data_IF_826370894408
#
_entry.id   IF_826370894408
#
_cell.length_a   1.000
_cell.length_b   1.000
_cell.length_c   1.000
_cell.angle_alpha   90.00
_cell.angle_beta   90.00
_cell.angle_gamma   90.00
#
_symmetry.space_group_name_H-M   'P 1'
#
loop_
_entity.id
_entity.type
_entity.pdbx_description
1 polymer ?
#
# COMPACT_ATOMS: atom_id res chain seq x y z
N UNK A 1 12.01 56.53 54.38
CA UNK A 1 12.39 55.29 54.80
C UNK A 1 12.51 54.25 53.94
N UNK A 2 13.93 54.31 53.70
CA UNK A 2 14.77 53.70 52.25
C UNK A 2 14.66 52.15 53.19
N UNK A 3 13.45 51.02 52.44
CA UNK A 3 13.90 49.57 52.81
C UNK A 3 14.77 49.42 51.63
N UNK A 4 15.79 48.58 52.27
CA UNK A 4 17.06 48.03 51.26
C UNK A 4 16.72 46.99 50.74
N UNK A 5 16.51 47.48 48.79
CA UNK A 5 16.23 45.94 48.18
C UNK A 5 17.18 44.98 48.56
N UNK A 6 15.92 43.97 48.13
CA UNK A 6 16.95 42.49 48.33
C UNK A 6 18.61 42.46 47.71
N UNK A 7 18.99 42.21 48.29
CA UNK A 7 20.50 41.40 48.07
C UNK A 7 19.94 40.72 46.41
N UNK A 8 20.85 41.27 45.40
CA UNK A 8 21.02 40.77 43.78
C UNK A 8 21.36 39.08 43.92
N UNK A 9 21.51 38.40 45.13
CA UNK A 9 21.92 37.32 44.87
C UNK A 9 20.52 36.17 45.61
N UNK A 10 19.58 37.09 46.27
CA UNK A 10 18.41 36.12 46.76
C UNK A 10 17.35 36.57 45.64
N UNK A 11 17.46 37.76 44.47
CA UNK A 11 16.72 37.74 43.44
C UNK A 11 16.86 36.53 42.56
N UNK A 12 18.23 36.42 42.04
CA UNK A 12 18.35 35.10 41.45
C UNK A 12 18.49 33.94 41.41
N UNK A 13 18.21 33.63 42.70
CA UNK A 13 18.34 32.03 43.60
C UNK A 13 17.17 32.07 43.10
N UNK A 14 15.69 32.97 43.92
CA UNK A 14 14.55 32.62 43.69
C UNK A 14 13.85 32.90 42.10
N UNK A 15 14.58 33.25 41.31
CA UNK A 15 14.26 33.09 39.49
C UNK A 15 14.61 31.91 39.27
N UNK A 16 15.59 31.52 39.55
CA UNK A 16 16.11 30.19 39.06
C UNK A 16 15.53 28.88 39.41
N UNK A 17 15.04 29.07 40.97
CA UNK A 17 13.51 28.06 41.30
C UNK A 17 12.37 28.29 40.68
N UNK A 18 12.12 29.68 40.39
CA UNK A 18 10.60 29.79 39.27
C UNK A 18 10.72 28.92 38.31
N UNK A 19 12.24 28.66 37.46
CA UNK A 19 12.30 28.47 36.32
C UNK A 19 12.45 27.37 36.02
N UNK A 20 13.30 26.80 37.31
CA UNK A 20 13.35 24.79 37.33
C UNK A 20 11.36 24.28 37.50
N UNK A 21 10.60 24.80 38.31
CA UNK A 21 9.58 24.47 38.58
C UNK A 21 9.07 24.73 37.84
N UNK A 22 9.18 25.72 36.40
CA UNK A 22 8.24 26.23 34.90
C UNK A 22 8.62 24.63 34.13
N UNK A 23 10.23 24.39 34.12
CA UNK A 23 10.83 23.55 33.44
C UNK A 23 10.41 21.88 33.44
N UNK A 24 9.72 21.71 35.33
CA UNK A 24 9.25 20.47 35.21
C UNK A 24 8.16 19.85 34.33
N UNK A 25 9.08 18.73 33.73
CA UNK A 25 7.88 17.68 33.08
C UNK A 25 6.95 16.44 34.11
N UNK A 26 7.16 16.41 35.05
CA UNK A 26 6.79 15.67 35.99
C UNK A 26 6.69 16.16 37.41
N UNK A 27 5.93 15.46 38.30
CA UNK A 27 5.22 15.85 39.43
C UNK A 27 6.71 15.61 40.36
N UNK A 28 7.60 14.79 40.15
CA UNK A 28 8.00 13.82 41.10
C UNK A 28 9.99 15.34 40.62
N UNK A 29 9.88 15.19 39.25
CA UNK A 29 10.98 16.17 39.01
C UNK A 29 10.41 17.50 39.59
N UNK A 30 9.15 17.94 39.78
CA UNK A 30 9.27 19.57 40.99
C UNK A 30 9.14 19.40 41.99
N UNK A 31 9.00 18.23 42.29
CA UNK A 31 8.88 17.73 44.27
C UNK A 31 10.41 17.70 44.41
N UNK A 32 11.20 16.89 43.30
CA UNK A 32 12.85 16.78 43.78
C UNK A 32 13.51 18.22 43.38
N UNK A 33 13.10 19.47 42.74
CA UNK A 33 13.28 20.54 43.08
C UNK A 33 12.96 21.27 43.89
N UNK A 34 11.94 21.58 44.63
CA UNK A 34 11.38 22.13 45.63
C UNK A 34 12.13 21.21 46.64
N UNK A 35 12.22 19.92 47.04
CA UNK A 35 12.90 19.71 48.42
C UNK A 35 14.76 19.61 48.30
N UNK A 36 15.19 20.03 47.10
CA UNK A 36 16.70 19.81 47.37
C UNK A 36 17.63 21.34 47.16
N UNK A 37 16.59 22.27 45.93
CA UNK A 37 17.14 23.13 45.22
C UNK A 37 17.23 24.57 46.37
N UNK A 38 15.81 24.51 47.22
CA UNK A 38 15.93 25.53 48.27
C UNK A 38 17.18 25.65 49.28
N UNK A 39 17.91 24.82 49.12
CA UNK A 39 18.62 24.69 49.98
C UNK A 39 19.86 25.90 50.14
N UNK A 40 20.36 26.60 49.38
CA UNK A 40 20.88 27.48 49.31
C UNK A 40 20.65 28.97 49.60
N UNK A 41 18.87 29.08 49.77
CA UNK A 41 18.02 30.05 50.36
C UNK A 41 17.69 29.99 52.22
N UNK A 42 17.88 28.67 52.16
CA UNK A 42 17.50 28.72 53.58
C UNK A 42 18.33 26.95 54.18
N UNK A 43 18.77 26.91 55.14
CA UNK A 43 19.86 25.65 55.33
C UNK A 43 19.04 24.70 56.78
N UNK A 44 18.29 24.20 55.48
CA UNK A 44 17.54 23.15 56.97
C UNK A 44 18.57 21.23 56.49
N UNK A 45 17.85 20.76 57.82
CA UNK A 45 18.63 19.10 57.79
C UNK A 45 17.81 18.62 56.91
N UNK A 46 16.39 18.82 56.52
CA UNK A 46 15.85 17.92 55.59
C UNK A 46 14.94 18.31 55.11
N UNK A 47 14.17 18.35 53.59
CA UNK A 47 13.00 18.86 53.53
C UNK A 47 12.34 17.73 53.06
N UNK A 48 11.05 17.26 53.29
CA UNK A 48 9.92 16.64 52.53
C UNK A 48 8.62 16.65 51.86
N UNK A 49 8.95 16.63 50.96
CA UNK A 49 7.37 16.96 49.91
C UNK A 49 6.18 15.88 50.03
N UNK A 50 5.29 16.08 50.21
CA UNK A 50 4.26 15.62 50.34
C UNK A 50 3.02 16.08 49.30
N UNK A 51 2.57 15.00 48.89
CA UNK A 51 1.16 15.09 47.70
C UNK A 51 -0.04 14.63 48.74
N UNK A 52 -0.79 15.78 48.80
CA UNK A 52 -2.29 15.18 49.26
C UNK A 52 -2.98 14.34 48.17
N UNK A 53 -3.22 13.17 48.48
CA UNK A 53 -4.58 12.45 47.56
C UNK A 53 -5.37 12.08 48.77
N UNK A 54 -6.60 11.80 48.36
CA UNK A 54 -7.94 11.51 49.16
C UNK A 54 -7.76 11.55 50.51
N UNK A 55 -7.18 12.53 51.00
CA UNK A 55 -6.86 12.47 52.67
C UNK A 55 -5.68 11.83 53.16
N UNK A 56 -5.14 11.46 51.93
CA UNK A 56 -4.07 10.60 52.63
C UNK A 56 -2.76 11.49 52.28
N UNK A 57 -1.54 11.80 52.89
CA UNK A 57 -0.27 12.23 52.60
C UNK A 57 0.80 11.55 51.71
N UNK A 58 1.17 11.45 50.61
CA UNK A 58 2.06 10.93 50.21
C UNK A 58 3.19 11.23 49.75
N UNK A 59 4.41 10.47 50.50
CA UNK A 59 5.70 11.44 49.94
C UNK A 59 6.51 11.30 48.83
N UNK A 60 6.32 12.20 48.03
CA UNK A 60 7.29 12.15 46.97
C UNK A 60 8.39 12.35 46.61
N UNK A 61 8.94 13.10 47.88
CA UNK A 61 10.62 13.15 47.96
C UNK A 61 11.06 13.71 49.30
N UNK A 62 12.38 13.06 49.35
CA UNK A 62 13.26 13.62 50.58
C UNK A 62 14.11 14.45 50.05
N UNK A 63 14.57 15.33 50.56
CA UNK A 63 15.92 16.02 50.48
C UNK A 63 17.54 14.91 50.67
N UNK A 64 18.12 15.20 49.38
CA UNK A 64 19.35 14.29 50.44
C UNK A 64 19.54 12.97 50.59
N UNK A 65 18.11 12.05 50.17
CA UNK A 65 18.14 10.60 50.03
C UNK A 65 18.03 10.14 49.01
N UNK A 66 18.56 9.46 48.42
CA UNK A 66 17.60 8.65 46.88
C UNK A 66 16.73 7.49 47.67
N UNK A 67 15.29 7.84 47.51
CA UNK A 67 14.38 6.91 47.69
C UNK A 67 14.69 6.15 48.97
N UNK A 68 13.69 6.58 49.94
CA UNK A 68 13.95 5.52 50.70
C UNK A 68 13.29 4.08 51.26
N UNK A 69 13.93 2.94 51.35
CA UNK A 69 12.67 1.64 50.69
C UNK A 69 11.60 1.27 52.01
N UNK A 70 10.67 1.06 51.48
CA UNK A 70 9.48 0.87 52.01
C UNK A 70 8.99 0.66 53.37
N UNK A 71 10.10 -0.48 53.89
CA UNK A 71 10.15 -0.80 55.26
C UNK A 71 11.04 -0.46 56.37
N UNK A 72 11.32 1.06 56.20
CA UNK A 72 12.05 1.85 57.41
C UNK A 72 11.19 2.27 58.92
N UNK A 73 11.27 2.06 59.92
CA UNK A 73 10.87 2.35 60.89
C UNK A 73 10.49 3.83 60.65
N UNK A 74 11.25 4.69 60.46
CA UNK A 74 11.43 6.45 60.18
C UNK A 74 10.38 6.53 59.31
N UNK A 75 9.71 5.78 58.30
CA UNK A 75 8.81 6.35 57.52
C UNK A 75 7.38 5.68 57.75
N UNK A 76 7.04 4.09 58.80
CA UNK A 76 6.34 4.44 59.47
C UNK A 76 5.75 5.14 60.47
N UNK A 77 6.87 5.91 60.93
CA UNK A 77 6.10 6.74 61.85
C UNK A 77 6.04 8.22 61.29
N UNK A 78 7.14 8.23 60.45
CA UNK A 78 6.52 10.06 59.23
C UNK A 78 5.63 9.35 58.38
N UNK A 79 4.74 8.80 58.27
CA UNK A 79 3.28 8.82 57.61
C UNK A 79 2.20 8.73 58.67
N UNK A 80 2.41 8.44 60.09
CA UNK A 80 1.81 9.14 61.27
C UNK A 80 2.15 10.25 61.39
N UNK A 81 2.95 11.20 61.81
CA UNK A 81 3.32 12.25 62.12
C UNK A 81 3.21 13.49 60.97
N UNK A 82 2.89 12.71 59.59
CA UNK A 82 3.03 13.95 58.78
C UNK A 82 1.30 13.79 58.76
N UNK A 83 0.89 13.14 58.92
CA UNK A 83 -0.62 12.90 58.71
C UNK A 83 -1.47 13.59 60.33
N UNK A 84 -0.68 13.87 61.44
CA UNK A 84 -0.94 15.21 62.26
C UNK A 84 -0.58 16.47 62.15
N UNK A 85 0.89 16.77 61.39
CA UNK A 85 1.35 17.32 61.06
C UNK A 85 0.34 18.69 59.90
N UNK A 86 -0.19 17.48 58.91
CA UNK A 86 -1.46 18.38 58.18
C UNK A 86 -2.60 18.49 58.70
N UNK A 87 -3.16 17.92 59.73
CA UNK A 87 -4.37 18.47 60.14
C UNK A 87 -4.28 19.83 61.01
N UNK A 88 -2.94 19.97 61.65
CA UNK A 88 -2.29 21.19 62.22
C UNK A 88 -2.01 22.61 61.24
N UNK A 89 -2.14 22.38 59.91
CA UNK A 89 -1.68 23.58 58.89
C UNK A 89 -2.93 23.70 58.09
N UNK A 90 -3.43 25.05 57.87
CA UNK A 90 -4.62 25.26 56.90
C UNK A 90 -3.99 26.13 55.94
N UNK A 91 -4.34 27.43 55.47
CA UNK A 91 -3.88 27.62 54.64
C UNK A 91 -2.18 28.79 54.47
N UNK A 92 -1.86 28.80 55.92
CA UNK A 92 -0.82 29.58 55.89
C UNK A 92 0.14 28.51 56.59
N UNK A 93 1.69 29.33 56.42
CA UNK A 93 2.84 28.12 56.40
C UNK A 93 2.97 28.37 58.72
N UNK A 94 3.33 27.05 58.85
CA UNK A 94 3.63 27.28 60.41
C UNK A 94 4.58 26.67 60.52
N UNK A 95 4.95 27.18 61.81
CA UNK A 95 6.22 27.11 62.63
C UNK A 95 5.68 25.99 63.83
N UNK A 96 6.17 24.66 63.98
CA UNK A 96 6.07 23.93 64.91
C UNK A 96 6.30 23.21 65.65
N UNK A 97 6.82 23.60 67.30
CA UNK A 97 7.47 22.53 67.72
C UNK A 97 6.93 21.85 69.05
N UNK A 98 7.38 21.20 69.55
CA UNK A 98 6.80 19.70 70.48
C UNK A 98 6.08 20.37 71.36
N UNK A 99 7.16 21.68 72.00
CA UNK A 99 6.24 23.03 73.16
C UNK A 99 4.82 23.19 72.87
N UNK A 100 4.86 23.61 71.07
CA UNK A 100 3.82 24.09 70.97
C UNK A 100 2.00 24.15 71.18
N UNK A 101 1.99 22.55 70.62
CA UNK A 101 0.83 21.84 70.35
C UNK A 101 1.04 20.38 70.54
N UNK A 102 1.62 20.24 71.76
CA UNK A 102 1.60 19.10 72.56
C UNK A 102 1.31 17.58 71.76
N UNK A 103 2.51 17.19 71.02
CA UNK A 103 1.83 16.21 69.61
C UNK A 103 1.74 15.11 70.41
N UNK A 104 0.93 14.08 69.94
CA UNK A 104 0.74 12.60 70.39
C UNK A 104 2.48 12.05 71.12
N UNK A 105 1.93 11.04 72.47
CA UNK A 105 3.02 10.38 72.61
C UNK A 105 4.00 10.05 71.77
N UNK A 106 3.48 8.97 70.74
CA UNK A 106 3.81 8.35 69.51
C UNK A 106 4.52 9.05 68.79
N UNK A 107 4.41 10.40 68.25
CA UNK A 107 5.29 11.32 67.96
C UNK A 107 5.77 12.14 68.42
N UNK A 108 5.97 12.24 69.38
CA UNK A 108 6.58 12.63 70.62
C UNK A 108 7.66 12.50 70.82
N UNK A 109 7.58 10.83 71.15
CA UNK A 109 9.15 9.92 70.97
C UNK A 109 9.94 10.02 70.17
N UNK A 110 9.06 9.99 68.46
CA UNK A 110 10.04 9.56 67.14
C UNK A 110 10.50 10.80 66.86
N UNK A 111 9.67 11.89 67.74
CA UNK A 111 10.16 13.10 66.65
C UNK A 111 11.56 13.66 67.81
N UNK A 112 11.81 13.52 69.01
CA UNK A 112 13.05 13.45 69.37
C UNK A 112 14.07 12.36 68.83
N UNK A 113 13.76 11.55 68.23
CA UNK A 113 14.73 10.86 67.90
C UNK A 113 15.45 10.96 66.14
N UNK A 114 14.12 11.69 65.35
CA UNK A 114 14.40 11.90 64.33
C UNK A 114 14.33 13.42 63.19
N UNK A 115 13.61 14.07 64.19
CA UNK A 115 13.45 15.70 63.69
C UNK A 115 14.55 16.41 64.74
N UNK A 116 14.91 17.55 64.57
CA UNK A 116 15.13 18.44 65.14
C UNK A 116 14.13 19.93 65.98
N UNK A 117 14.28 20.75 66.50
CA UNK A 117 13.85 21.70 67.20
C UNK A 117 12.02 21.98 66.83
N UNK A 118 12.42 22.51 65.36
CA UNK A 118 10.86 22.42 64.86
C UNK A 118 10.74 22.37 63.56
N UNK A 119 9.61 22.12 62.45
CA UNK A 119 9.77 22.13 61.72
C UNK A 119 8.48 23.39 60.89
N UNK A 120 8.84 23.79 59.85
CA UNK A 120 8.52 24.80 59.17
C UNK A 120 7.72 24.37 57.84
N UNK A 121 6.28 24.13 58.33
CA UNK A 121 5.15 23.89 57.61
C UNK A 121 4.95 24.45 56.66
N UNK A 122 5.00 24.34 55.07
CA UNK A 122 4.48 24.87 54.13
C UNK A 122 3.28 24.64 53.18
N UNK A 123 2.05 24.86 53.14
CA UNK A 123 1.26 24.27 52.30
C UNK A 123 1.37 24.78 50.87
N UNK A 124 1.14 23.89 49.80
CA UNK A 124 1.16 24.07 48.45
C UNK A 124 -0.23 23.77 47.79
N UNK A 125 -1.31 25.33 47.36
CA UNK A 125 -2.82 24.97 47.10
C UNK A 125 -2.62 25.38 45.45
N UNK A 126 -3.42 25.08 44.87
CA UNK A 126 -3.90 25.71 43.85
C UNK A 126 -4.84 26.81 43.26
N UNK A 127 -5.03 27.43 42.40
CA UNK A 127 -5.62 28.71 42.79
C UNK A 127 -6.93 29.09 42.72
N UNK A 128 -7.28 27.96 43.41
CA UNK A 128 -8.68 28.04 43.98
C UNK A 128 -8.60 27.63 45.52
N UNK A 129 -7.64 27.62 45.93
CA UNK A 129 -7.68 27.40 47.41
C UNK A 129 -7.34 25.77 48.01
N UNK A 130 -7.56 25.04 47.02
CA UNK A 130 -7.71 23.60 47.47
C UNK A 130 -5.92 22.83 47.75
N UNK A 131 -5.58 22.58 48.71
CA UNK A 131 -4.37 22.14 48.90
C UNK A 131 -4.35 21.19 48.21
N UNK A 132 -3.10 20.62 47.45
CA UNK A 132 -2.64 20.21 46.53
C UNK A 132 -1.29 19.15 47.51
N UNK A 133 -0.52 19.74 48.32
CA UNK A 133 0.34 18.74 49.05
C UNK A 133 0.94 19.84 50.29
N UNK A 134 2.23 19.42 51.24
CA UNK A 134 2.80 19.61 51.92
C UNK A 134 4.43 19.72 51.87
N UNK A 135 5.00 21.04 51.70
CA UNK A 135 6.55 21.30 52.01
C UNK A 135 6.40 21.33 53.39
N UNK A 136 7.38 20.12 53.97
CA UNK A 136 7.48 20.33 55.98
C UNK A 136 9.62 20.36 55.60
N UNK A 137 9.73 21.46 56.01
CA UNK A 137 11.20 21.81 56.32
C UNK A 137 11.98 21.71 57.63
N UNK A 138 13.07 20.81 58.26
CA UNK A 138 13.55 20.80 59.14
C UNK A 138 14.39 21.53 59.64
N UNK A 139 14.29 22.43 60.78
CA UNK A 139 14.99 23.34 61.30
C UNK A 139 14.96 23.48 62.88
N UNK A 140 17.03 23.90 63.03
CA UNK A 140 16.49 24.25 64.66
C UNK A 140 16.13 25.23 65.15
N UNK A 141 15.88 26.72 64.32
CA UNK A 141 15.35 28.16 64.58
C UNK A 141 13.86 28.30 63.96
N UNK A 142 13.24 29.06 64.31
CA UNK A 142 12.06 29.59 63.56
C UNK A 142 12.60 30.38 62.43
N UNK A 143 12.14 30.13 61.19
CA UNK A 143 12.74 31.31 59.94
C UNK A 143 12.09 32.67 60.57
N UNK A 144 12.94 33.58 59.42
CA UNK A 144 12.84 34.65 59.82
C UNK A 144 11.78 35.11 59.17
N UNK A 145 10.68 36.00 59.27
CA UNK A 145 9.44 36.52 59.34
C UNK A 145 9.31 36.84 57.78
N UNK A 146 10.50 37.76 57.48
CA UNK A 146 10.67 38.29 56.04
C UNK A 146 10.90 37.30 54.99
N UNK A 147 11.42 36.18 55.24
CA UNK A 147 11.98 35.06 54.06
C UNK A 147 10.16 34.36 53.79
N UNK A 148 9.46 34.47 54.24
CA UNK A 148 8.28 34.26 53.55
C UNK A 148 7.60 35.19 52.72
N UNK A 149 7.50 36.21 52.91
CA UNK A 149 7.42 37.48 52.26
C UNK A 149 7.90 37.16 50.61
N UNK A 150 8.98 37.08 50.65
CA UNK A 150 9.83 36.27 49.28
C UNK A 150 9.03 34.85 48.81
N UNK A 151 9.39 33.76 49.66
CA UNK A 151 8.92 32.55 49.13
C UNK A 151 7.37 32.78 48.46
N UNK A 152 6.74 33.29 49.36
CA UNK A 152 4.84 33.34 48.86
C UNK A 152 4.81 33.19 47.26
N UNK A 153 5.50 33.96 46.40
CA UNK A 153 5.78 33.87 45.34
C UNK A 153 6.33 32.65 44.55
N UNK A 154 6.57 32.16 45.05
CA UNK A 154 7.77 30.91 44.13
C UNK A 154 6.48 29.65 44.82
N UNK A 155 6.20 29.44 46.07
CA UNK A 155 4.95 29.21 46.45
C UNK A 155 3.86 28.83 45.51
N UNK A 156 3.32 29.90 45.24
CA UNK A 156 2.47 30.21 44.40
C UNK A 156 2.51 29.44 43.30
N UNK A 157 3.91 29.73 42.49
CA UNK A 157 4.67 28.77 41.07
C UNK A 157 4.30 27.53 41.66
N UNK A 158 4.93 27.24 42.20
CA UNK A 158 5.00 25.47 42.68
C UNK A 158 3.32 25.21 42.16
N UNK A 159 3.03 25.86 43.01
CA UNK A 159 1.25 25.38 43.26
C UNK A 159 0.40 25.43 41.81
N UNK A 160 0.72 25.84 41.06
CA UNK A 160 0.54 26.52 39.40
C UNK A 160 0.68 25.42 38.89
N UNK A 161 2.46 25.06 38.99
CA UNK A 161 3.04 23.91 37.87
C UNK A 161 2.20 22.66 38.84
N UNK A 162 2.55 22.24 39.77
CA UNK A 162 1.46 20.81 40.46
C UNK A 162 0.44 21.19 40.04
N UNK A 163 -0.44 21.97 39.91
CA UNK A 163 -1.85 21.69 39.07
C UNK A 163 -1.75 21.41 37.60
N UNK A 164 -0.76 21.92 37.04
CA UNK A 164 -0.84 22.06 35.37
C UNK A 164 0.05 20.25 35.53
N UNK A 165 0.35 19.90 35.78
CA UNK A 165 0.99 18.33 36.04
C UNK A 165 0.20 17.40 36.76
N UNK A 166 -1.03 17.67 37.31
CA UNK A 166 -1.84 17.05 37.94
C UNK A 166 -3.35 16.89 37.28
N UNK A 167 -3.11 17.82 36.18
CA UNK A 167 -4.41 18.10 35.49
C UNK A 167 -4.86 16.87 34.91
N UNK A 168 -5.50 15.51 35.11
CA UNK A 168 -6.00 14.45 34.39
C UNK A 168 -6.64 14.97 32.77
N UNK A 169 -5.82 15.25 32.26
CA UNK A 169 -6.85 15.78 30.46
C UNK A 169 -7.99 15.07 30.74
N UNK A 170 -9.34 15.15 31.14
CA UNK A 170 -10.53 14.62 30.62
C UNK A 170 -10.89 15.22 29.59
N UNK A 171 -10.31 14.43 28.54
CA UNK A 171 -10.65 14.34 27.20
C UNK A 171 -12.10 13.43 27.86
N UNK A 172 -13.23 14.11 26.94
CA UNK A 172 -14.40 13.69 27.61
C UNK A 172 -14.61 12.24 26.62
N UNK A 173 -14.54 11.69 27.10
CA UNK A 173 -14.84 9.78 26.69
C UNK A 173 -16.25 10.10 26.39
N UNK A 174 -16.54 10.43 24.90
CA UNK A 174 -18.30 10.01 24.51
C UNK A 174 -17.93 8.43 24.57
N UNK A 175 -18.46 8.29 25.64
CA UNK A 175 -18.78 6.80 25.77
C UNK A 175 -20.46 6.22 25.10
N UNK A 176 -20.58 5.71 23.70
CA UNK A 176 -21.80 5.72 23.20
C UNK A 176 -22.60 4.00 24.73
N UNK A 177 -23.63 4.65 24.97
CA UNK A 177 -24.35 3.77 25.58
C UNK A 177 -24.74 2.58 25.25
N UNK A 178 -24.41 1.48 25.57
CA UNK A 178 -24.83 0.06 25.50
C UNK A 178 -25.60 -0.26 24.22
N UNK A 179 -27.08 0.76 24.46
CA UNK A 179 -28.12 0.53 23.22
C UNK A 179 -27.51 1.16 22.14
N UNK A 180 -26.85 2.71 21.79
CA UNK A 180 -26.04 3.23 21.17
C UNK A 180 -25.26 2.46 20.03
N UNK A 181 -24.45 1.86 21.23
CA UNK A 181 -23.62 0.80 20.65
C UNK A 181 -24.04 -0.54 19.70
N UNK A 182 -25.55 -0.92 20.17
CA UNK A 182 -26.03 -1.96 19.68
C UNK A 182 -26.97 -1.88 18.15
N UNK A 183 -27.61 0.13 18.17
CA UNK A 183 -28.15 0.42 17.22
C UNK A 183 -27.01 0.52 16.43
N UNK A 184 -25.95 1.09 15.99
CA UNK A 184 -24.66 1.54 15.32
C UNK A 184 -24.59 -0.13 14.39
N UNK A 185 -24.21 -0.72 15.36
CA UNK A 185 -23.89 -2.31 14.94
C UNK A 185 -25.13 -3.04 14.12
N UNK A 186 -26.17 -2.92 14.38
CA UNK A 186 -27.18 -3.13 14.10
C UNK A 186 -27.18 -2.97 12.70
N UNK A 187 -27.25 -1.34 12.60
CA UNK A 187 -27.12 -0.51 11.62
C UNK A 187 -26.38 -0.66 10.47
N UNK A 188 -25.03 -1.03 11.08
CA UNK A 188 -23.97 -1.46 10.45
C UNK A 188 -24.49 -2.70 9.31
N UNK A 189 -24.80 -3.18 10.32
CA UNK A 189 -24.60 -4.83 9.83
C UNK A 189 -26.05 -5.15 8.75
N UNK A 190 -26.73 -4.19 8.91
CA UNK A 190 -28.26 -3.98 7.82
C UNK A 190 -27.55 -3.41 6.76
N UNK A 191 -26.74 -2.58 6.59
CA UNK A 191 -25.81 -1.86 5.70
C UNK A 191 -24.98 -2.74 4.43
N UNK A 192 -24.69 -3.54 5.37
CA UNK A 192 -24.10 -4.84 4.49
C UNK A 192 -25.24 -5.70 3.37
N UNK A 193 -26.09 -5.89 3.74
CA UNK A 193 -27.10 -6.31 3.03
C UNK A 193 -27.29 -5.49 2.11
N UNK A 194 -27.18 -4.20 1.99
CA UNK A 194 -27.39 -3.50 0.40
C UNK A 194 -27.07 -4.31 -0.68
N UNK A 195 -27.57 -4.43 -1.93
CA UNK A 195 -27.49 -5.12 -2.91
C UNK A 195 -26.73 -3.63 -3.58
N UNK A 196 -25.22 -4.05 -3.72
CA UNK A 196 -24.27 -3.15 -4.93
C UNK A 196 -24.25 -3.72 -6.42
N UNK A 197 -23.95 -3.67 -7.33
CA UNK A 197 -23.42 -3.31 -8.58
C UNK A 197 -21.70 -3.88 -8.36
N UNK A 198 -21.28 -5.35 -8.76
CA UNK A 198 -20.25 -5.62 -8.32
C UNK A 198 -19.29 -4.88 -9.73
N UNK A 199 -18.05 -4.37 -9.37
CA UNK A 199 -17.34 -3.69 -10.61
C UNK A 199 -15.93 -4.39 -10.75
N UNK A 200 -15.09 -4.23 -11.41
CA UNK A 200 -13.77 -4.42 -12.06
C UNK A 200 -12.89 -3.94 -12.71
N UNK A 201 -11.62 -3.63 -12.84
CA UNK A 201 -10.93 -2.64 -13.48
C UNK A 201 -9.82 -3.55 -14.44
N UNK A 202 -9.83 -3.62 -15.36
CA UNK A 202 -8.57 -3.50 -16.11
C UNK A 202 -8.17 -3.04 -17.08
N UNK A 203 -7.01 -3.57 -17.21
CA UNK A 203 -6.11 -3.13 -18.70
C UNK A 203 -6.74 -3.70 -19.74
N UNK A 204 -6.72 -2.50 -20.63
CA UNK A 204 -7.07 -2.61 -21.79
C UNK A 204 -6.89 -2.47 -23.10
N UNK A 205 -6.51 -2.90 -24.28
CA UNK A 205 -6.07 -2.15 -25.74
C UNK A 205 -7.45 -2.22 -26.64
N UNK A 206 -8.00 -1.29 -27.90
CA UNK A 206 -8.62 -1.27 -28.90
C UNK A 206 -8.02 -2.16 -29.54
N UNK A 207 -8.61 -3.67 -30.00
CA UNK A 207 -7.97 -4.14 -31.42
C UNK A 207 -9.05 -4.62 -32.24
N UNK A 208 -8.49 -5.14 -33.39
CA UNK A 208 -9.71 -5.10 -34.39
C UNK A 208 -10.51 -6.83 -33.68
N UNK A 209 -11.61 -6.64 -33.88
CA UNK A 209 -12.82 -7.48 -33.52
C UNK A 209 -12.62 -8.78 -34.32
N UNK A 210 -12.08 -8.82 -35.29
CA UNK A 210 -11.31 -9.60 -36.36
C UNK A 210 -10.02 -9.75 -37.07
N UNK A 211 -9.30 -10.13 -36.47
CA UNK A 211 -8.07 -10.20 -37.13
C UNK A 211 -7.23 -11.69 -37.16
N UNK A 212 -6.49 -11.31 -38.21
CA UNK A 212 -6.08 -12.57 -38.73
C UNK A 212 -4.47 -12.65 -38.65
N UNK A 213 -4.32 -13.70 -38.26
CA UNK A 213 -2.45 -14.27 -38.17
C UNK A 213 -2.07 -14.70 -38.77
N UNK A 214 -1.16 -13.88 -40.28
CA UNK A 214 -0.39 -14.22 -40.79
C UNK A 214 1.24 -15.04 -40.54
N UNK A 215 0.79 -16.38 -40.75
CA UNK A 215 1.88 -17.37 -40.51
C UNK A 215 2.66 -17.40 -41.36
N UNK A 216 4.09 -18.10 -41.13
CA UNK A 216 4.94 -18.87 -42.85
C UNK A 216 4.42 -19.74 -42.90
N UNK A 217 3.97 -20.12 -44.21
CA UNK A 217 3.33 -21.36 -45.06
C UNK A 217 4.44 -22.36 -44.75
N UNK A 218 5.68 -22.49 -45.10
CA UNK A 218 6.94 -22.85 -45.18
C UNK A 218 7.83 -22.48 -44.57
N UNK A 219 9.01 -23.22 -44.44
CA UNK A 219 10.32 -23.07 -43.83
C UNK A 219 11.11 -22.46 -44.78
N UNK A 220 11.64 -21.12 -44.43
CA UNK A 220 12.55 -20.35 -44.88
C UNK A 220 13.63 -18.95 -44.65
N UNK A 221 14.08 -18.23 -45.39
CA UNK A 221 14.26 -17.08 -44.83
C UNK A 221 13.30 -15.75 -45.43
N UNK A 222 13.04 -15.12 -44.37
CA UNK A 222 12.51 -13.78 -45.47
C UNK A 222 13.37 -13.27 -46.18
N UNK A 223 13.08 -12.76 -47.25
CA UNK A 223 13.87 -11.71 -48.06
C UNK A 223 13.42 -10.70 -48.05
N UNK A 224 11.99 -10.46 -48.54
CA UNK A 224 11.73 -9.08 -48.28
C UNK A 224 10.42 -8.80 -47.74
N UNK A 225 10.22 -7.74 -46.70
CA UNK A 225 9.08 -7.10 -46.67
C UNK A 225 7.83 -6.18 -47.73
N UNK A 226 6.72 -6.33 -47.75
CA UNK A 226 6.17 -5.63 -48.99
C UNK A 226 5.50 -4.67 -48.74
N UNK A 227 5.12 -4.43 -47.22
CA UNK A 227 4.24 -3.49 -46.29
C UNK A 227 4.79 -2.99 -45.35
N UNK A 228 4.39 -1.72 -45.17
CA UNK A 228 4.88 -1.24 -43.88
C UNK A 228 3.96 -1.42 -42.28
N UNK A 229 4.61 -1.35 -41.62
CA UNK A 229 3.59 -1.28 -40.11
C UNK A 229 2.65 -0.43 -40.45
N UNK A 230 1.32 -0.86 -40.24
CA UNK A 230 -0.24 -0.01 -39.89
C UNK A 230 -0.29 0.55 -41.58
N UNK A 231 0.34 -0.07 -42.61
CA UNK A 231 -0.58 0.35 -43.54
C UNK A 231 -1.97 -0.45 -44.07
N UNK A 232 -2.99 0.25 -44.79
CA UNK A 232 -4.04 -0.34 -45.28
C UNK A 232 -3.57 -1.04 -46.82
N UNK A 233 -4.08 -2.55 -46.38
CA UNK A 233 -3.99 -3.27 -47.97
C UNK A 233 -5.42 -4.09 -48.37
N UNK A 234 -5.16 -4.53 -49.31
CA UNK A 234 -6.87 -4.88 -49.74
C UNK A 234 -6.19 -6.64 -50.46
N UNK A 235 -7.57 -7.80 -50.25
CA UNK A 235 -7.57 -8.96 -50.53
C UNK A 235 -6.37 -9.22 -51.49
N UNK A 236 -5.81 -10.00 -51.58
CA UNK A 236 -4.68 -10.05 -52.46
C UNK A 236 -3.10 -9.58 -52.04
N UNK A 237 -3.08 -7.97 -52.05
CA UNK A 237 -2.08 -8.13 -51.81
C UNK A 237 -1.14 -8.52 -51.27
N UNK A 238 0.46 -8.73 -51.57
CA UNK A 238 1.76 -9.29 -51.07
C UNK A 238 2.25 -8.49 -49.52
N UNK A 239 2.03 -9.50 -49.08
CA UNK A 239 2.64 -8.65 -47.69
C UNK A 239 4.19 -9.19 -47.63
N UNK A 240 4.78 -10.32 -47.85
CA UNK A 240 6.24 -10.90 -47.64
C UNK A 240 6.35 -12.02 -48.79
N UNK A 241 7.81 -11.95 -49.06
CA UNK A 241 8.81 -13.17 -49.97
C UNK A 241 9.47 -13.81 -48.78
N UNK A 242 9.73 -14.99 -49.25
CA UNK A 242 10.31 -16.15 -48.59
C UNK A 242 11.20 -16.02 -49.79
N UNK A 243 12.63 -16.20 -49.60
CA UNK A 243 14.08 -16.35 -50.48
C UNK A 243 13.63 -17.78 -51.11
N UNK A 244 12.98 -17.38 -52.74
CA UNK A 244 12.58 -18.07 -53.39
C UNK A 244 13.60 -18.87 -54.25
N UNK A 245 15.32 -18.60 -54.09
CA UNK A 245 16.70 -18.71 -55.20
C UNK A 245 16.73 -20.51 -55.22
N UNK A 246 16.26 -21.08 -54.15
CA UNK A 246 16.40 -22.41 -54.19
C UNK A 246 15.63 -23.33 -54.85
N UNK A 247 14.01 -23.15 -54.58
CA UNK A 247 12.76 -23.55 -54.90
C UNK A 247 13.17 -23.06 -56.70
N UNK A 248 13.01 -21.87 -57.00
CA UNK A 248 13.19 -21.76 -58.31
C UNK A 248 14.11 -22.47 -59.58
N UNK A 249 15.21 -22.35 -58.66
CA UNK A 249 16.63 -23.23 -59.15
C UNK A 249 15.97 -24.89 -59.25
N UNK A 250 15.43 -25.42 -58.12
CA UNK A 250 14.90 -27.15 -58.45
C UNK A 250 13.75 -26.90 -59.69
N UNK A 251 12.59 -26.42 -59.35
CA UNK A 251 11.79 -26.11 -60.54
C UNK A 251 12.38 -26.27 -61.73
N UNK A 252 13.21 -25.07 -62.10
CA UNK A 252 14.28 -25.17 -63.26
C UNK A 252 14.61 -26.39 -63.95
N UNK A 253 15.66 -27.28 -62.70
CA UNK A 253 15.97 -28.50 -62.70
C UNK A 253 14.93 -29.83 -63.39
N UNK A 254 13.96 -29.80 -62.71
CA UNK A 254 12.93 -30.58 -62.76
C UNK A 254 12.18 -30.56 -64.18
N UNK A 255 12.00 -29.04 -64.26
CA UNK A 255 11.57 -28.78 -65.77
C UNK A 255 11.76 -29.46 -66.75
N UNK A 256 13.31 -29.27 -66.55
CA UNK A 256 14.38 -30.43 -67.78
C UNK A 256 13.90 -31.75 -67.70
N UNK A 257 14.41 -32.35 -66.50
CA UNK A 257 14.33 -33.42 -66.53
C UNK A 257 12.54 -34.34 -66.75
N UNK A 258 11.48 -32.81 -66.88
CA UNK A 258 10.31 -33.44 -67.25
C UNK A 258 10.51 -33.63 -68.75
N UNK A 259 10.79 -32.30 -69.37
CA UNK A 259 11.38 -32.30 -70.68
C UNK A 259 11.98 -33.21 -71.44
N UNK A 260 12.87 -33.93 -70.72
CA UNK A 260 14.28 -35.59 -71.02
C UNK A 260 13.11 -36.31 -71.11
N UNK A 261 12.45 -36.82 -70.09
CA UNK A 261 11.33 -37.92 -69.86
C UNK A 261 10.78 -38.16 -70.91
N UNK A 262 9.75 -36.67 -71.00
CA UNK A 262 8.92 -36.47 -72.59
C UNK A 262 9.23 -37.08 -73.82
N UNK A 263 10.75 -36.62 -74.15
CA UNK A 263 11.22 -36.69 -74.98
C UNK A 263 11.97 -38.23 -75.14
N UNK A 264 12.24 -38.87 -74.22
CA UNK A 264 12.00 -40.25 -74.14
C UNK A 264 10.65 -41.12 -74.19
N UNK A 265 10.15 -40.65 -73.89
CA UNK A 265 8.58 -41.51 -73.72
C UNK A 265 8.07 -41.13 -75.51
N UNK A 266 8.32 -40.29 -75.81
CA UNK A 266 7.87 -39.95 -77.41
C UNK A 266 8.75 -40.51 -78.11
N UNK A 267 10.17 -40.83 -78.10
CA UNK A 267 10.91 -41.90 -78.63
C UNK A 267 10.65 -43.42 -78.40
N UNK A 268 9.85 -43.58 -77.48
CA UNK A 268 9.70 -44.91 -77.85
C UNK A 268 8.41 -45.18 -77.74
N UNK A 269 7.53 -44.26 -77.99
CA UNK A 269 6.63 -44.45 -78.08
C UNK A 269 6.36 -44.78 -79.98
N UNK A 270 7.41 -43.93 -80.54
CA UNK A 270 7.75 -44.47 -82.04
C UNK A 270 8.49 -45.86 -82.35
N UNK A 271 9.07 -46.23 -81.40
CA UNK A 271 10.01 -47.29 -81.71
C UNK A 271 8.75 -48.57 -81.25
N UNK A 272 7.79 -48.57 -80.42
CA UNK A 272 7.05 -49.26 -79.82
C UNK A 272 6.20 -49.69 -81.17
N UNK A 273 5.55 -48.82 -81.89
CA UNK A 273 4.74 -49.16 -83.34
C UNK A 273 5.07 -50.49 -83.41
N UNK A 274 6.39 -50.66 -83.34
CA UNK A 274 6.94 -52.17 -84.70
C UNK A 274 7.11 -53.56 -83.70
N UNK A 275 6.88 -53.68 -82.17
CA UNK A 275 7.07 -54.57 -81.56
C UNK A 275 6.02 -54.46 -80.33
N UNK A 276 5.46 -55.68 -79.87
CA UNK A 276 4.99 -56.05 -79.06
C UNK A 276 5.17 -56.21 -77.36
N UNK A 277 6.72 -56.26 -77.62
CA UNK A 277 7.59 -56.26 -76.16
C UNK A 277 7.62 -54.68 -75.71
N UNK A 278 7.44 -53.69 -76.49
CA UNK A 278 7.42 -52.53 -76.29
C UNK A 278 6.45 -51.87 -75.41
N UNK A 279 5.41 -52.73 -75.07
CA UNK A 279 4.47 -52.04 -74.47
C UNK A 279 4.82 -51.89 -72.72
N UNK A 280 5.27 -53.17 -72.22
CA UNK A 280 5.27 -52.42 -70.74
C UNK A 280 6.78 -51.46 -70.48
N UNK A 281 7.47 -51.42 -71.63
CA UNK A 281 8.45 -50.15 -71.78
C UNK A 281 7.66 -48.79 -71.57
N UNK A 282 6.83 -48.62 -72.41
CA UNK A 282 5.98 -47.79 -72.59
C UNK A 282 5.46 -47.06 -71.13
N UNK A 283 4.75 -48.13 -70.70
CA UNK A 283 4.15 -48.46 -69.75
C UNK A 283 4.84 -47.28 -68.13
N UNK A 284 6.03 -48.62 -68.31
CA UNK A 284 7.23 -47.76 -67.14
C UNK A 284 7.59 -45.95 -67.48
N UNK A 285 8.26 -45.99 -68.70
CA UNK A 285 8.17 -44.37 -69.20
C UNK A 285 7.11 -43.06 -69.07
N UNK A 286 5.89 -43.87 -69.30
CA UNK A 286 4.88 -43.17 -68.76
C UNK A 286 4.66 -42.93 -67.42
N UNK A 287 4.92 -44.24 -66.51
CA UNK A 287 5.23 -44.09 -65.30
C UNK A 287 6.04 -43.31 -64.51
N UNK A 288 7.46 -43.01 -65.16
CA UNK A 288 8.59 -42.03 -64.90
C UNK A 288 8.28 -40.62 -65.19
N UNK A 289 7.67 -40.17 -66.49
CA UNK A 289 7.25 -38.87 -66.83
C UNK A 289 6.08 -38.41 -66.03
N UNK A 290 5.61 -39.15 -65.29
CA UNK A 290 4.19 -38.63 -64.31
C UNK A 290 5.09 -38.51 -63.18
N UNK A 291 5.60 -39.35 -62.53
CA UNK A 291 6.36 -39.15 -61.43
C UNK A 291 7.31 -37.77 -61.46
N UNK A 292 7.85 -37.38 -62.60
CA UNK A 292 8.90 -36.19 -62.65
C UNK A 292 7.68 -35.21 -63.10
N UNK A 293 6.83 -34.82 -63.67
CA UNK A 293 5.54 -34.28 -63.44
C UNK A 293 5.06 -33.50 -62.07
N UNK A 294 4.73 -34.76 -61.28
CA UNK A 294 4.45 -34.46 -59.96
C UNK A 294 5.35 -34.21 -58.98
N UNK A 295 6.54 -34.71 -59.16
CA UNK A 295 7.80 -33.62 -58.42
C UNK A 295 7.82 -32.20 -58.76
N UNK A 296 8.02 -31.99 -60.43
CA UNK A 296 7.70 -30.39 -60.42
C UNK A 296 6.37 -29.92 -59.79
N UNK A 297 5.40 -30.04 -59.86
CA UNK A 297 4.05 -29.48 -59.56
C UNK A 297 3.95 -29.10 -57.85
N UNK A 298 4.86 -30.63 -57.38
CA UNK A 298 4.81 -30.33 -56.01
C UNK A 298 6.12 -29.17 -55.30
N UNK A 299 7.44 -28.66 -56.20
CA UNK A 299 7.80 -27.93 -56.01
C UNK A 299 7.07 -26.36 -56.40
N UNK A 300 6.69 -26.14 -58.00
CA UNK A 300 5.79 -25.19 -57.92
C UNK A 300 4.95 -24.60 -57.07
N UNK A 301 4.52 -26.08 -56.32
CA UNK A 301 3.07 -25.45 -55.45
C UNK A 301 3.94 -24.93 -54.05
N UNK A 302 4.86 -25.34 -54.03
CA UNK A 302 5.75 -24.63 -52.77
C UNK A 302 6.59 -23.22 -52.88
N UNK A 303 6.82 -23.27 -54.45
CA UNK A 303 7.25 -21.90 -54.59
C UNK A 303 6.00 -20.89 -54.85
N UNK A 304 4.93 -21.10 -55.14
CA UNK A 304 3.75 -20.27 -54.46
C UNK A 304 3.29 -20.00 -53.32
N UNK A 305 3.51 -20.73 -52.51
CA UNK A 305 3.76 -20.54 -51.08
C UNK A 305 4.84 -19.77 -50.56
N UNK A 306 5.91 -19.66 -51.40
CA UNK A 306 6.83 -18.32 -50.91
C UNK A 306 6.27 -16.88 -50.62
N UNK A 307 5.48 -16.79 -51.55
CA UNK A 307 4.93 -15.48 -51.94
C UNK A 307 3.41 -15.52 -50.75
N UNK A 308 3.60 -14.49 -49.63
CA UNK A 308 2.60 -14.18 -48.65
C UNK A 308 1.91 -12.99 -49.30
N UNK A 309 0.26 -13.67 -49.23
CA UNK A 309 -0.65 -11.99 -49.72
C UNK A 309 -1.65 -12.24 -48.83
N UNK A 310 -2.11 -11.08 -48.44
CA UNK A 310 -3.01 -10.68 -47.69
C UNK A 310 -4.26 -11.46 -47.96
N UNK A 311 -5.32 -12.07 -46.84
CA UNK A 311 -6.63 -12.87 -47.29
C UNK A 311 -7.80 -11.93 -47.09
N UNK A 312 -7.34 -11.31 -46.76
CA UNK A 312 -8.80 -10.05 -46.37
C UNK A 312 -7.87 -8.26 -46.99
N UNK A 313 -9.08 -7.55 -46.92
CA UNK A 313 -8.61 -5.90 -47.01
C UNK A 313 -8.57 -5.69 -45.71
N UNK A 314 -7.69 -4.94 -44.67
CA UNK A 314 -7.76 -4.83 -43.43
C UNK A 314 -6.30 -3.71 -43.48
N UNK A 315 -5.78 -3.47 -42.34
CA UNK A 315 -4.03 -2.85 -42.11
C UNK A 315 -3.31 -4.04 -41.47
N UNK A 316 -1.92 -4.00 -42.03
CA UNK A 316 -1.01 -4.68 -41.39
C UNK A 316 -0.28 -4.26 -39.96
N UNK A 317 -0.55 -4.93 -39.15
CA UNK A 317 0.07 -4.86 -37.77
C UNK A 317 1.46 -5.63 -37.53
N UNK A 318 2.06 -4.55 -37.30
CA UNK A 318 3.65 -5.59 -36.73
C UNK A 318 4.57 -5.04 -36.42
N UNK A 319 5.68 -5.25 -35.73
CA UNK A 319 6.69 -3.97 -35.32
C UNK A 319 7.61 -3.22 -35.88
N UNK A 320 8.45 -4.20 -36.72
CA UNK A 320 9.45 -2.93 -38.05
C UNK A 320 9.77 -4.09 -38.52
N UNK A 321 9.42 -4.11 -40.29
CA UNK A 321 10.18 -4.30 -41.20
C UNK A 321 11.47 -5.16 -41.31
N UNK A 322 12.40 -4.25 -40.21
CA UNK A 322 14.13 -4.98 -40.54
C UNK A 322 14.02 -5.64 -39.13
N UNK A 323 13.41 -6.32 -38.34
CA UNK A 323 13.24 -7.59 -37.31
C UNK A 323 13.58 -9.02 -38.13
N UNK A 324 12.18 -8.68 -38.81
CA UNK A 324 12.32 -9.61 -40.26
C UNK A 324 13.15 -10.39 -41.39
N UNK A 325 13.90 -8.98 -41.82
CA UNK A 325 14.47 -8.93 -43.15
C UNK A 325 15.78 -9.90 -42.81
N UNK A 326 15.66 -11.11 -43.52
CA UNK A 326 16.71 -12.23 -43.21
C UNK A 326 16.47 -13.23 -42.46
N UNK A 327 15.73 -12.97 -41.66
CA UNK A 327 15.61 -14.00 -40.29
C UNK A 327 15.08 -15.17 -40.63
N UNK A 328 15.26 -16.02 -40.33
CA UNK A 328 14.88 -17.91 -41.08
C UNK A 328 13.77 -17.80 -39.94
N UNK A 329 13.13 -18.32 -40.56
CA UNK A 329 11.90 -18.66 -40.06
C UNK A 329 10.92 -20.07 -40.30
N UNK A 330 10.17 -20.59 -39.01
CA UNK A 330 9.39 -22.19 -39.72
C UNK A 330 8.37 -21.37 -39.85
N UNK A 331 7.35 -22.87 -40.24
CA UNK A 331 5.76 -23.32 -40.46
C UNK A 331 5.39 -22.83 -39.52
N UNK A 332 4.14 -21.85 -39.75
CA UNK A 332 3.35 -21.74 -38.25
C UNK A 332 3.91 -20.25 -37.71
N UNK A 333 5.18 -20.12 -38.02
CA UNK A 333 5.62 -18.77 -37.10
C UNK A 333 4.95 -17.57 -37.49
N UNK A 334 4.38 -17.05 -36.92
CA UNK A 334 3.58 -15.81 -36.91
C UNK A 334 4.61 -14.60 -37.10
N UNK A 335 4.10 -13.96 -38.10
CA UNK A 335 4.88 -12.94 -38.75
C UNK A 335 4.20 -11.67 -38.61
N UNK A 336 3.10 -11.62 -39.14
CA UNK A 336 2.57 -10.23 -38.97
C UNK A 336 1.03 -10.55 -38.50
N UNK A 337 -0.05 -9.93 -38.26
CA UNK A 337 -1.54 -9.64 -38.35
C UNK A 337 -2.39 -8.37 -39.40
N UNK A 338 -3.48 -9.12 -39.96
CA UNK A 338 -4.03 -7.89 -40.80
C UNK A 338 -5.23 -7.80 -40.01
N UNK A 339 -5.68 -6.67 -39.54
CA UNK A 339 -6.60 -6.29 -39.11
C UNK A 339 -7.51 -5.47 -39.51
N UNK A 340 -8.93 -5.76 -39.28
CA UNK A 340 -9.79 -4.84 -39.67
C UNK A 340 -10.29 -3.84 -39.42
N UNK A 341 -10.15 -2.27 -39.78
CA UNK A 341 -10.53 -0.94 -38.20
C UNK A 341 -11.37 -0.43 -38.56
N UNK A 342 -12.28 -0.97 -39.75
CA UNK A 342 -13.86 -0.65 -39.32
C UNK A 342 -15.05 -1.80 -38.13
N UNK A 343 -14.09 -2.40 -37.67
CA UNK A 343 -14.93 -3.78 -36.45
C UNK A 343 -13.87 -3.23 -35.24
N UNK A 344 -13.27 -2.10 -34.85
CA UNK A 344 -12.70 -2.06 -33.36
C UNK A 344 -13.71 -2.98 -32.14
N UNK A 345 -13.21 -3.13 -31.43
CA UNK A 345 -13.33 -4.12 -30.15
C UNK A 345 -12.39 -4.03 -28.82
N UNK A 346 -12.76 -4.22 -27.81
CA UNK A 346 -11.83 -3.85 -26.29
C UNK A 346 -11.45 -5.38 -26.27
N UNK A 347 -10.26 -5.59 -26.03
CA UNK A 347 -9.56 -6.85 -25.62
C UNK A 347 -8.97 -6.18 -24.51
N UNK A 348 -9.57 -6.54 -22.92
CA UNK A 348 -9.58 -6.22 -21.94
C UNK A 348 -8.97 -8.12 -21.08
N UNK A 349 -7.83 -7.44 -20.08
CA UNK A 349 -6.78 -8.27 -19.47
C UNK A 349 -7.74 -8.12 -18.15
N UNK A 350 -8.37 -9.09 -17.58
CA UNK A 350 -8.96 -9.37 -16.08
C UNK A 350 -7.92 -10.11 -15.72
N UNK A 351 -7.39 -9.57 -14.46
CA UNK A 351 -6.43 -10.34 -13.39
C UNK A 351 -7.63 -11.30 -12.80
N UNK A 352 -6.91 -12.46 -12.40
CA UNK A 352 -7.82 -13.20 -11.25
C UNK A 352 -7.91 -13.06 -10.33
N UNK A 353 -7.39 -11.76 -9.50
CA UNK A 353 -7.46 -11.57 -8.16
C UNK A 353 -8.44 -10.66 -8.09
N UNK A 354 -9.40 -10.46 -9.01
CA UNK A 354 -9.64 -9.49 -9.63
C UNK A 354 -11.09 -9.90 -10.13
N UNK A 355 -10.93 -11.37 -11.15
CA UNK A 355 -12.09 -11.71 -11.68
C UNK A 355 -13.66 -11.98 -11.06
N UNK A 356 -14.65 -11.07 -11.73
CA UNK A 356 -16.37 -11.25 -11.66
C UNK A 356 -16.98 -11.98 -12.31
N UNK A 357 -17.53 -12.80 -11.63
CA UNK A 357 -18.84 -13.49 -13.19
C UNK A 357 -19.33 -12.56 -13.93
N UNK A 358 -18.56 -12.59 -14.89
CA UNK A 358 -18.98 -12.14 -15.94
C UNK A 358 -19.59 -12.83 -17.14
N UNK A 359 -21.05 -12.24 -17.27
CA UNK A 359 -21.60 -12.93 -18.48
C UNK A 359 -21.88 -12.07 -20.14
N UNK A 360 -21.68 -13.14 -20.90
CA UNK A 360 -21.91 -12.29 -22.23
C UNK A 360 -22.75 -11.11 -22.08
N UNK A 361 -22.95 -10.57 -23.01
CA UNK A 361 -23.46 -8.89 -22.64
C UNK A 361 -23.56 -8.10 -21.33
N UNK A 362 -22.94 -8.91 -20.76
CA UNK A 362 -22.07 -7.83 -19.72
C UNK A 362 -22.26 -6.27 -20.34
N UNK A 363 -22.20 -4.67 -19.89
CA UNK A 363 -21.73 -3.70 -19.79
C UNK A 363 -20.35 -3.40 -19.77
N UNK A 364 -19.70 -2.62 -20.14
CA UNK A 364 -17.92 -2.16 -20.19
C UNK A 364 -17.95 -0.95 -20.67
N UNK A 365 -17.47 -0.18 -19.75
CA UNK A 365 -16.73 1.45 -20.66
C UNK A 365 -15.52 1.29 -20.37
N UNK A 366 -14.67 1.33 -21.41
CA UNK A 366 -13.37 1.99 -21.60
C UNK A 366 -12.77 3.80 -21.34
N UNK A 367 -11.61 3.88 -20.25
CA UNK A 367 -11.48 4.25 -20.30
C UNK A 367 -9.96 5.19 -21.14
N UNK A 368 -9.81 5.60 -22.06
CA UNK A 368 -8.31 5.82 -22.85
C UNK A 368 -7.61 6.91 -21.97
N UNK A 369 -6.41 6.06 -22.42
CA UNK A 369 -5.29 6.85 -21.34
C UNK A 369 -5.29 8.18 -22.22
N UNK A 370 -4.85 8.08 -23.90
CA UNK A 370 -5.22 9.20 -24.31
C UNK A 370 -6.58 10.50 -24.42
N UNK A 371 -7.58 10.05 -24.16
CA UNK A 371 -8.96 10.99 -23.61
C UNK A 371 -9.51 10.30 -22.78
N UNK A 372 -9.01 10.65 -21.82
CA UNK A 372 -9.83 9.97 -20.42
C UNK A 372 -11.09 10.71 -19.86
N UNK A 373 -11.31 12.01 -20.65
CA UNK A 373 -12.84 12.90 -20.72
C UNK A 373 -13.71 11.74 -21.67
N UNK A 374 -13.45 11.03 -22.79
CA UNK A 374 -14.62 10.30 -23.55
C UNK A 374 -14.15 9.07 -23.30
N UNK A 375 -15.14 8.49 -22.66
CA UNK A 375 -15.47 6.96 -22.33
C UNK A 375 -15.94 6.19 -23.52
N UNK A 376 -15.64 5.42 -23.85
CA UNK A 376 -15.74 4.17 -24.84
C UNK A 376 -16.75 2.96 -24.34
N UNK A 377 -18.29 2.70 -24.36
CA UNK A 377 -19.22 2.41 -23.70
C UNK A 377 -19.31 0.77 -25.15
N UNK A 378 -19.46 -0.30 -24.47
CA UNK A 378 -19.76 -1.40 -25.35
C UNK A 378 -20.40 -2.98 -24.42
N UNK A 379 -20.43 -3.99 -24.58
CA UNK A 379 -20.58 -5.21 -24.11
C UNK A 379 -19.65 -6.20 -24.10
N UNK A 380 -19.73 -7.14 -23.20
CA UNK A 380 -18.79 -8.39 -23.49
C UNK A 380 -19.29 -9.22 -24.60
N UNK A 381 -18.38 -9.77 -25.40
CA UNK A 381 -18.72 -10.69 -26.45
C UNK A 381 -18.18 -12.13 -25.96
N UNK A 382 -17.43 -12.52 -25.43
CA UNK A 382 -16.48 -13.45 -25.19
C UNK A 382 -15.80 -13.26 -24.35
N UNK A 383 -15.64 -14.36 -23.35
CA UNK A 383 -14.94 -14.38 -22.44
C UNK A 383 -13.85 -15.78 -22.46
N UNK A 384 -12.55 -15.99 -22.18
CA UNK A 384 -11.63 -16.80 -22.45
C UNK A 384 -11.63 -17.36 -21.02
N UNK A 385 -12.11 -19.11 -21.46
CA UNK A 385 -12.01 -19.72 -19.72
C UNK A 385 -10.72 -20.17 -19.65
N UNK A 386 -9.22 -19.66 -20.28
CA UNK A 386 -8.00 -20.22 -19.56
C UNK A 386 -7.30 -18.70 -19.15
N UNK A 387 -7.04 -18.68 -17.85
CA UNK A 387 -6.02 -17.75 -17.95
C UNK A 387 -4.49 -17.71 -18.37
N UNK A 388 -4.10 -16.73 -18.71
CA UNK A 388 -2.68 -16.34 -19.11
C UNK A 388 -1.91 -15.59 -18.62
N UNK A 389 -0.62 -16.23 -18.25
CA UNK A 389 0.55 -14.46 -18.18
C UNK A 389 -0.24 -13.42 -19.06
N UNK A 390 -0.12 -12.22 -18.76
CA UNK A 390 -0.16 -11.20 -19.64
C UNK A 390 1.72 -11.20 -20.13
N UNK A 391 1.96 -10.13 -20.65
CA UNK A 391 2.80 -9.36 -20.93
C UNK A 391 3.07 -8.79 -20.06
N UNK A 392 2.67 -8.54 -19.16
CA UNK A 392 3.04 -8.06 -17.74
C UNK A 392 3.22 -8.57 -16.50
N UNK A 393 3.32 -10.04 -17.09
CA UNK A 393 3.48 -11.22 -16.18
C UNK A 393 2.47 -11.46 -14.96
N UNK A 394 1.34 -10.66 -15.15
CA UNK A 394 0.33 -10.92 -14.40
C UNK A 394 -0.74 -12.18 -15.11
N UNK A 395 -1.43 -12.94 -14.18
CA UNK A 395 -2.19 -13.97 -14.67
C UNK A 395 -3.76 -13.53 -14.72
N UNK A 396 -4.28 -13.39 -16.07
CA UNK A 396 -5.42 -12.74 -16.26
C UNK A 396 -6.44 -13.96 -17.64
N UNK A 397 -7.75 -13.21 -17.21
CA UNK A 397 -8.51 -13.24 -18.18
C UNK A 397 -8.10 -12.74 -19.26
N UNK A 398 -8.73 -13.39 -20.82
CA UNK A 398 -8.68 -12.41 -21.92
C UNK A 398 -10.17 -12.44 -22.21
N UNK A 399 -10.84 -11.14 -22.51
CA UNK A 399 -12.32 -10.93 -22.86
C UNK A 399 -12.01 -10.19 -23.85
N UNK A 400 -13.50 -10.45 -24.69
CA UNK A 400 -13.45 -9.64 -25.79
C UNK A 400 -14.56 -8.64 -25.60
N UNK A 401 -14.94 -7.06 -25.97
CA UNK A 401 -16.11 -6.68 -25.73
C UNK A 401 -16.36 -5.96 -26.86
N UNK A 402 -17.43 -5.33 -27.46
CA UNK A 402 -17.87 -4.74 -28.64
C UNK A 402 -17.47 -3.16 -28.24
N UNK A 403 -17.76 -2.15 -29.46
CA UNK A 403 -17.58 -0.79 -29.26
C UNK A 403 -18.62 -0.32 -29.64
N UNK A 404 -19.94 0.38 -28.78
CA UNK A 404 -21.15 1.02 -29.41
C UNK A 404 -20.80 2.05 -30.58
N UNK A 405 -21.13 2.41 -31.54
CA UNK A 405 -21.14 3.47 -32.58
C UNK A 405 -19.80 2.90 -33.42
N UNK A 406 -19.27 4.08 -33.92
CA UNK A 406 -18.19 4.85 -34.62
C UNK A 406 -17.50 5.83 -33.99
N UNK A 407 -17.03 5.97 -32.86
CA UNK A 407 -16.58 6.66 -32.44
C UNK A 407 -14.90 7.14 -33.07
N UNK A 408 -14.98 8.76 -33.52
CA UNK A 408 -13.39 8.65 -34.03
C UNK A 408 -12.02 8.66 -33.19
N UNK A 409 -12.38 8.52 -31.63
CA UNK A 409 -11.16 8.06 -31.27
C UNK A 409 -11.10 6.59 -31.22
N UNK A 410 -11.70 5.54 -31.70
CA UNK A 410 -11.39 4.43 -31.76
C UNK A 410 -10.03 3.54 -32.61
N UNK A 411 -9.21 3.97 -32.31
CA UNK A 411 -8.49 3.83 -33.02
C UNK A 411 -7.55 2.47 -32.55
N UNK A 412 -6.79 1.70 -33.29
CA UNK A 412 -6.36 0.15 -33.07
C UNK A 412 -5.31 0.61 -32.31
N UNK A 413 -4.48 0.13 -31.37
CA UNK A 413 -3.54 0.04 -30.77
C UNK A 413 -3.50 1.06 -29.22
N UNK A 414 -4.84 1.99 -29.22
CA UNK A 414 -4.48 2.67 -27.77
C UNK A 414 -4.70 2.22 -26.86
N UNK A 415 -4.50 2.33 -25.82
CA UNK A 415 -4.85 1.37 -24.10
C UNK A 415 -5.14 2.16 -23.71
N UNK A 416 -6.19 1.92 -22.50
CA UNK A 416 -6.68 2.59 -21.75
C UNK A 416 -6.98 1.77 -20.56
N UNK A 417 -8.15 1.60 -19.23
CA UNK A 417 -8.50 0.96 -18.16
C UNK A 417 -10.18 0.63 -18.41
N UNK A 418 -10.71 -0.47 -19.01
CA UNK A 418 -11.88 -1.00 -18.78
C UNK A 418 -12.70 -1.32 -17.34
N UNK A 419 -13.74 -0.18 -17.55
CA UNK A 419 -14.85 -0.86 -16.50
C UNK A 419 -15.61 -1.68 -16.51
N UNK A 420 -15.52 -3.21 -15.93
CA UNK A 420 -16.51 -3.94 -16.14
C UNK A 420 -17.90 -3.89 -14.94
N UNK A 421 -18.88 -4.17 -15.49
CA UNK A 421 -19.71 -4.03 -14.56
C UNK A 421 -20.36 -5.53 -14.62
N UNK A 422 -20.76 -6.13 -13.29
CA UNK A 422 -21.00 -7.83 -13.55
C UNK A 422 -22.43 -7.43 -12.45
N UNK A 423 -22.83 -8.72 -12.24
CA UNK A 423 -24.21 -8.91 -11.39
C UNK A 423 -24.13 -8.38 -9.92
N UNK A 424 -25.27 -8.15 -9.29
CA UNK A 424 -25.26 -7.34 -8.05
C UNK A 424 -24.92 -8.55 -7.15
N UNK A 425 -24.18 -7.78 -5.96
CA UNK A 425 -24.00 -8.59 -4.83
C UNK A 425 -24.09 -7.88 -3.83
N UNK A 426 -24.17 -8.74 -2.24
CA UNK A 426 -24.19 -7.94 -1.46
C UNK A 426 -22.84 -7.00 -0.87
N UNK A 427 -22.85 -5.96 -0.07
CA UNK A 427 -21.80 -4.83 0.05
C UNK A 427 -20.77 -5.49 1.05
N UNK A 428 -21.31 -6.24 2.00
CA UNK A 428 -20.53 -6.88 3.02
C UNK A 428 -19.81 -7.92 2.00
N UNK A 429 -20.16 -8.49 1.06
CA UNK A 429 -19.21 -9.57 0.42
C UNK A 429 -18.53 -8.91 -0.62
N UNK A 430 -19.00 -7.77 -1.18
CA UNK A 430 -18.00 -6.87 -1.98
C UNK A 430 -16.62 -6.37 -1.21
N UNK A 431 -16.60 -5.66 -0.09
CA UNK A 431 -15.88 -5.28 1.18
C UNK A 431 -14.90 -6.10 1.15
N UNK A 432 -15.26 -7.53 2.11
CA UNK A 432 -14.55 -8.99 2.40
C UNK A 432 -14.36 -9.25 1.32
N UNK A 433 -14.58 -9.38 -0.35
CA UNK A 433 -13.97 -10.32 -1.20
C UNK A 433 -12.19 -10.10 -1.24
N UNK A 434 -11.82 -9.30 -0.85
CA UNK A 434 -10.36 -9.30 -1.19
C UNK A 434 -9.65 -10.08 0.30
N UNK A 435 -9.91 -9.77 1.40
CA UNK A 435 -9.33 -10.11 2.67
C UNK A 435 -9.90 -12.43 2.82
N UNK A 436 -11.21 -11.75 2.14
CA UNK A 436 -11.91 -13.14 2.31
C UNK A 436 -10.96 -14.31 1.38
N UNK A 437 -10.35 -14.20 0.25
CA UNK A 437 -9.60 -14.66 -0.85
C UNK A 437 -8.32 -15.02 -0.20
N UNK A 438 -7.63 -14.00 0.55
CA UNK A 438 -5.75 -14.01 0.73
C UNK A 438 -6.75 -14.51 2.08
N UNK A 439 -7.42 -14.75 2.77
CA UNK A 439 -7.39 -15.96 4.26
C UNK A 439 -7.47 -17.10 3.10
N UNK A 440 -8.69 -17.48 2.36
CA UNK A 440 -8.72 -18.43 1.97
C UNK A 440 -6.80 -19.00 1.61
N UNK A 441 -6.39 -18.69 0.47
CA UNK A 441 -5.16 -18.87 -0.08
C UNK A 441 -4.14 -19.18 0.84
N UNK A 442 -4.19 -18.46 2.22
CA UNK A 442 -3.00 -18.78 3.08
C UNK A 442 -4.00 -19.64 4.18
N UNK A 443 -5.22 -20.09 4.63
CA UNK A 443 -5.70 -21.44 5.81
C UNK A 443 -5.92 -22.23 4.57
N UNK A 444 -5.99 -22.24 3.25
CA UNK A 444 -5.96 -23.42 2.72
C UNK A 444 -7.58 -24.42 2.78
N UNK A 445 -8.65 -23.16 2.84
CA UNK A 445 -9.63 -23.80 3.21
C UNK A 445 -10.84 -22.37 2.40
#
# INVERSE_FOLDING_TARGET
MNESLPHPHLLLELDALRDKALAADTLNALAFSMANDLYPLLKFHQALVFAERDRSLELLNVSGLSRPSEDSPYLVWLRRASRWVAAQVMEEPLWLTQDSKAPPADISDGWSEWWPTGLWCIPIANQQGQRLGLLLLLLDREPPPVLWQHLKGLVGTWGYCWAALTRQRRLSRWRPSRRQALVTLLLFGALLFLPVRQTALAPTEIVSRQAQIISSPIDGVIEQIKVRPNQPVELGTPLFSLDETTLRSRAEVLGKEVAVADAELLAASQRAFDNPQSKSELTLLQGRVQQRRAELAAVQAQLKRTQVVAPRAGVAVFSDPNDWLGKPVVTGERIMQVADPSQPAMQIQLAVADAIALEPGAEVTLFLTAYPLSPLKGTILETSYQARPSDEGVVAYRLLASIDGTPEHARLGLHGTAKLYGGRVMLGYYLLRRPLATLRAWSGW
#
